data_IF_001266691111
#
_entry.id   IF_001266691111
#
_cell.length_a   1.000
_cell.length_b   1.000
_cell.length_c   1.000
_cell.angle_alpha   90.00
_cell.angle_beta   90.00
_cell.angle_gamma   90.00
#
_symmetry.space_group_name_H-M   'P 1'
#
loop_
_entity.id
_entity.type
_entity.pdbx_description
1 polymer ?
#
# COMPACT_ATOMS: atom_id res chain seq x y z
N UNK A 1 -5.83 -10.10 -5.50
CA UNK A 1 -6.54 -9.53 -4.17
C UNK A 1 -7.14 -8.35 -4.19
N UNK A 2 -8.57 -7.89 -4.41
CA UNK A 2 -8.67 -6.41 -4.32
C UNK A 2 -8.81 -6.10 -2.60
N UNK A 3 -8.51 -4.83 -1.82
CA UNK A 3 -8.71 -4.73 -0.60
C UNK A 3 -8.29 -3.15 -0.24
N UNK A 4 -8.76 -2.25 0.85
CA UNK A 4 -8.83 -0.92 1.28
C UNK A 4 -7.24 -0.67 1.41
N UNK A 5 -6.33 0.06 0.73
CA UNK A 5 -5.41 1.00 1.21
C UNK A 5 -5.49 2.21 1.78
N UNK A 6 -5.03 1.99 2.94
CA UNK A 6 -5.13 3.26 4.12
C UNK A 6 -3.59 4.30 3.69
N UNK A 7 -3.71 5.33 3.43
CA UNK A 7 -2.56 6.12 3.59
C UNK A 7 -2.28 7.23 4.34
N UNK A 8 -1.28 7.53 5.35
CA UNK A 8 -1.04 8.56 6.18
C UNK A 8 0.47 8.75 6.22
N UNK A 9 1.20 9.74 6.70
CA UNK A 9 2.77 10.42 6.89
C UNK A 9 3.16 9.60 7.88
N UNK A 10 3.08 8.06 8.68
CA UNK A 10 3.50 7.27 9.39
C UNK A 10 3.96 6.25 9.18
N UNK A 11 5.20 5.27 9.26
CA UNK A 11 5.47 4.22 9.37
C UNK A 11 4.88 3.27 10.40
N UNK A 12 3.54 2.59 10.00
CA UNK A 12 2.81 2.32 11.44
C UNK A 12 3.56 0.67 11.07
N UNK A 13 4.49 0.26 12.32
CA UNK A 13 4.95 -0.94 12.59
C UNK A 13 4.55 -1.89 13.58
N UNK A 14 3.10 -1.18 14.12
CA UNK A 14 2.43 -1.89 15.32
C UNK A 14 1.23 -1.65 14.98
N UNK A 15 0.10 -1.89 14.59
CA UNK A 15 -0.92 -1.72 14.11
C UNK A 15 -1.65 -2.42 14.76
N UNK A 16 -1.53 -3.89 16.03
CA UNK A 16 -2.27 -4.21 16.73
C UNK A 16 -2.63 -3.33 18.38
N UNK A 17 -1.51 -2.28 18.50
CA UNK A 17 -1.75 -1.01 19.38
C UNK A 17 -3.23 -0.35 19.30
N UNK A 18 -3.78 0.08 20.78
CA UNK A 18 -5.01 0.19 20.86
C UNK A 18 -5.42 2.21 19.76
N UNK A 19 -4.49 2.87 20.22
CA UNK A 19 -3.97 4.10 19.12
C UNK A 19 -4.36 3.97 17.63
N UNK A 20 -4.14 2.61 17.13
CA UNK A 20 -4.06 2.33 15.58
C UNK A 20 -5.54 1.41 15.25
N UNK A 21 -6.62 1.16 16.47
CA UNK A 21 -7.79 0.66 16.60
C UNK A 21 -8.78 1.19 15.02
N UNK A 22 -8.69 2.04 15.06
CA UNK A 22 -10.05 2.86 14.14
C UNK A 22 -9.60 2.43 12.63
N UNK A 23 -8.00 2.20 12.10
CA UNK A 23 -7.62 1.42 11.05
C UNK A 23 -8.52 0.28 10.27
N UNK A 24 -9.03 -0.60 11.50
CA UNK A 24 -9.77 -1.84 11.15
C UNK A 24 -10.91 -1.07 11.51
N UNK A 25 -11.32 -1.09 12.62
CA UNK A 25 -12.70 -0.63 13.16
C UNK A 25 -13.85 0.60 12.45
N UNK A 26 -12.55 1.34 11.70
CA UNK A 26 -13.76 2.79 11.25
C UNK A 26 -13.15 3.14 9.70
N UNK A 27 -11.88 2.50 9.70
CA UNK A 27 -12.09 2.80 7.92
C UNK A 27 -11.51 1.34 7.31
N UNK A 28 -12.02 0.20 7.87
CA UNK A 28 -11.92 -1.06 7.23
C UNK A 28 -10.79 -1.35 6.32
N UNK A 29 -9.46 -0.87 6.70
CA UNK A 29 -8.28 -0.68 6.32
C UNK A 29 -7.68 -2.49 5.97
N UNK A 30 -7.23 -3.25 4.93
CA UNK A 30 -6.59 -4.06 4.27
C UNK A 30 -5.16 -3.87 4.65
N UNK A 31 -4.74 -2.77 4.40
CA UNK A 31 -2.90 -2.46 4.23
C UNK A 31 -3.26 -0.78 4.11
N UNK A 32 -1.98 -0.98 4.95
CA UNK A 32 -1.15 0.97 5.44
C UNK A 32 -0.40 1.13 4.32
N UNK A 33 0.11 2.47 4.10
CA UNK A 33 1.34 2.78 3.33
C UNK A 33 1.44 4.50 3.19
N UNK A 34 1.72 5.15 2.42
CA UNK A 34 2.28 6.56 3.12
C UNK A 34 1.70 7.46 1.56
N UNK A 35 1.47 6.92 0.34
CA UNK A 35 1.63 7.66 -0.76
C UNK A 35 0.16 7.61 -1.64
N UNK A 36 -0.41 6.36 -1.71
CA UNK A 36 -1.36 6.05 -2.42
C UNK A 36 -2.78 7.05 -2.89
N UNK A 37 -3.41 7.44 -1.58
CA UNK A 37 -4.29 7.98 -1.51
C UNK A 37 -3.51 9.63 -2.47
N UNK A 38 -2.52 10.33 -1.45
CA UNK A 38 -2.36 11.64 -2.15
C UNK A 38 -2.20 11.45 -3.30
N UNK A 39 -1.71 10.29 -4.10
CA UNK A 39 -1.65 10.18 -5.96
C UNK A 39 -2.79 9.88 -6.41
N UNK A 40 -3.41 9.08 -5.98
CA UNK A 40 -5.09 9.03 -6.50
C UNK A 40 -5.99 10.61 -6.45
N UNK A 41 -5.90 10.78 -4.99
CA UNK A 41 -6.63 12.48 -4.95
C UNK A 41 -5.96 13.32 -6.03
N UNK A 42 -4.52 13.54 -6.32
CA UNK A 42 -4.18 13.58 -7.35
C UNK A 42 -4.55 13.59 -9.26
N UNK A 43 -4.80 12.71 -9.10
CA UNK A 43 -5.09 11.75 -10.66
C UNK A 43 -6.51 12.67 -10.48
N UNK A 44 -7.78 12.43 -9.18
CA UNK A 44 -8.82 12.01 -9.58
C UNK A 44 -9.01 13.82 -9.69
N UNK A 45 -8.40 14.80 -9.13
CA UNK A 45 -8.44 16.23 -9.90
C UNK A 45 -8.49 16.56 -11.00
N UNK A 46 -7.14 15.86 -11.21
CA UNK A 46 -6.97 15.88 -12.98
C UNK A 46 -7.68 15.41 -14.01
N UNK A 47 -8.61 14.08 -13.66
CA UNK A 47 -9.57 13.53 -14.66
C UNK A 47 -8.25 12.31 -14.81
N UNK A 48 -7.91 11.89 -14.17
CA UNK A 48 -6.93 10.72 -14.82
C UNK A 48 -7.13 9.58 -14.55
N UNK A 49 -7.51 8.16 -15.34
CA UNK A 49 -7.81 6.86 -14.77
C UNK A 49 -6.32 6.92 -13.88
N UNK A 50 -6.70 6.29 -12.81
CA UNK A 50 -5.66 5.69 -11.58
C UNK A 50 -5.77 4.33 -11.06
N UNK A 51 -4.44 3.53 -11.00
CA UNK A 51 -4.35 2.63 -10.55
C UNK A 51 -3.71 2.18 -9.85
N UNK A 52 -4.13 2.16 -8.07
CA UNK A 52 -2.84 1.37 -7.30
C UNK A 52 -2.62 0.32 -6.67
N UNK A 53 -1.41 -0.28 -7.04
CA UNK A 53 -0.87 -1.80 -6.64
C UNK A 53 0.23 -1.24 -5.54
N UNK A 54 -0.03 -2.41 -4.85
CA UNK A 54 0.39 -2.52 -3.88
C UNK A 54 1.01 -4.10 -3.47
N UNK A 55 2.62 -4.70 -3.27
CA UNK A 55 2.78 -5.31 -2.73
C UNK A 55 3.00 -5.49 -1.42
N UNK A 56 2.59 -6.27 -0.32
CA UNK A 56 2.93 -6.34 1.05
C UNK A 56 4.32 -6.68 1.15
N UNK A 57 4.62 -6.04 1.64
CA UNK A 57 6.23 -6.12 2.15
C UNK A 57 6.62 -6.22 3.68
N UNK A 58 5.17 -6.38 4.54
CA UNK A 58 5.68 -6.80 6.02
C UNK A 58 3.91 -6.49 6.48
N UNK A 59 4.11 -6.82 7.96
CA UNK A 59 2.13 -7.23 8.50
C UNK A 59 2.27 -6.14 9.65
N UNK A 60 2.91 -5.36 9.35
CA UNK A 60 2.66 -3.91 10.70
C UNK A 60 2.86 -4.22 12.30
N UNK A 61 3.72 -5.38 12.25
CA UNK A 61 2.89 -6.19 13.69
C UNK A 61 4.27 -6.04 14.32
N UNK A 62 5.01 -5.36 14.70
CA UNK A 62 6.28 -5.21 15.54
C UNK A 62 7.87 -5.74 14.64
N UNK A 63 7.50 -6.28 13.93
CA UNK A 63 8.88 -6.77 13.16
C UNK A 63 9.00 -6.15 11.37
N UNK A 64 8.30 -5.18 11.40
CA UNK A 64 8.09 -4.34 9.89
C UNK A 64 8.88 -3.96 9.71
N UNK A 65 9.99 -3.60 10.16
CA UNK A 65 11.36 -2.61 9.48
C UNK A 65 12.40 -4.33 9.32
N UNK A 66 12.47 -5.43 9.97
CA UNK A 66 13.40 -6.19 9.79
C UNK A 66 12.79 -6.46 8.46
N UNK A 67 11.19 -7.35 8.22
CA UNK A 67 10.37 -7.44 7.15
C UNK A 67 11.03 -6.43 5.79
N UNK A 68 10.87 -5.52 6.14
CA UNK A 68 10.34 -4.42 5.07
C UNK A 68 11.98 -4.35 4.09
N UNK A 69 13.44 -4.58 5.35
CA UNK A 69 15.06 -4.65 4.56
C UNK A 69 14.80 -6.22 4.02
N UNK A 70 14.53 -6.66 4.08
CA UNK A 70 14.42 -8.19 3.47
C UNK A 70 13.44 -8.37 2.26
N UNK A 71 12.15 -8.00 2.43
CA UNK A 71 10.99 -8.39 1.16
C UNK A 71 11.09 -7.14 0.25
N UNK A 72 11.65 -5.74 0.60
CA UNK A 72 11.53 -4.62 -0.30
C UNK A 72 12.05 -5.06 -1.29
N UNK A 73 13.45 -5.09 -2.02
CA UNK A 73 14.05 -5.81 -2.97
C UNK A 73 12.67 -6.55 -3.88
N UNK A 74 12.18 -7.71 -3.31
CA UNK A 74 11.42 -8.66 -3.79
C UNK A 74 10.14 -8.42 -3.85
N UNK A 75 9.65 -7.54 -3.25
CA UNK A 75 8.38 -6.59 -3.33
C UNK A 75 8.20 -5.41 -4.88
N UNK A 76 9.11 -4.85 -4.31
CA UNK A 76 9.75 -3.80 -5.56
C UNK A 76 9.72 -4.32 -7.04
N UNK A 77 10.60 -5.61 -7.18
CA UNK A 77 10.73 -6.36 -8.95
C UNK A 77 9.20 -7.04 -9.10
N UNK A 78 8.60 -7.77 -7.96
CA UNK A 78 7.10 -8.27 -8.09
C UNK A 78 6.48 -6.69 -8.07
N UNK A 79 6.28 -5.93 -8.23
CA UNK A 79 5.40 -4.56 -8.28
C UNK A 79 5.64 -4.46 -9.83
N UNK A 80 6.94 -4.10 -10.03
CA UNK A 80 7.74 -4.39 -11.35
C UNK A 80 7.12 -4.59 -12.68
N UNK A 81 7.04 -6.06 -12.13
CA UNK A 81 6.60 -6.54 -13.21
C UNK A 81 5.64 -6.84 -13.49
N UNK A 82 4.35 -6.69 -12.78
CA UNK A 82 2.90 -6.53 -12.51
C UNK A 82 2.83 -5.12 -13.27
N UNK A 83 3.13 -4.20 -13.36
CA UNK A 83 2.87 -3.00 -13.86
C UNK A 83 3.47 -3.14 -15.31
N UNK A 84 4.68 -3.42 -15.97
CA UNK A 84 5.47 -3.86 -17.19
C UNK A 84 3.93 -5.23 -17.95
N UNK A 85 3.41 -5.91 -17.08
CA UNK A 85 2.44 -6.75 -18.14
C UNK A 85 1.62 -5.99 -18.33
N UNK A 86 0.95 -5.26 -17.33
CA UNK A 86 -0.22 -4.54 -17.58
C UNK A 86 -0.12 -3.65 -18.56
N UNK A 87 1.07 -3.15 -18.73
CA UNK A 87 1.13 -1.91 -19.81
C UNK A 87 1.18 -2.57 -20.86
N UNK A 88 2.05 -3.91 -21.21
CA UNK A 88 1.64 -4.41 -22.78
C UNK A 88 0.74 -5.08 -22.90
N UNK A 89 -0.34 -4.88 -22.44
CA UNK A 89 -1.61 -5.44 -22.30
C UNK A 89 -2.78 -4.93 -22.57
N UNK A 90 -1.83 -3.47 -21.82
CA UNK A 90 -3.21 -2.33 -22.21
C UNK A 90 -4.03 -1.86 -23.79
N UNK A 91 -4.69 -1.72 -24.24
CA UNK A 91 -5.20 -1.89 -25.64
C UNK A 91 -5.34 -0.17 -25.64
#
# INVERSE_FOLDING_TARGET
>A
KKGRVLTGDQFINRAHKPEYGYLREELEGDIVEMEGAAAGLTAMINKIPFLLIRAVSDNADGEAMGSYKKFLKIASESSFSLIRYILSNLK
#
